data_IF_566852305795
#
_entry.id   IF_566852305795
#
_cell.length_a   1.000
_cell.length_b   1.000
_cell.length_c   1.000
_cell.angle_alpha   90.00
_cell.angle_beta   90.00
_cell.angle_gamma   90.00
#
_symmetry.space_group_name_H-M   'P 1'
#
loop_
_entity.id
_entity.type
_entity.pdbx_description
1 polymer ?
#
# COMPACT_ATOMS: atom_id res chain seq x y z
N UNK A 1 13.22 5.80 -44.79
CA UNK A 1 13.60 4.89 -43.77
C UNK A 1 12.79 4.67 -42.37
N UNK A 2 11.84 4.40 -43.07
CA UNK A 2 10.37 4.80 -42.19
C UNK A 2 10.50 4.01 -40.76
N UNK A 3 10.02 4.68 -39.79
CA UNK A 3 10.25 3.94 -38.40
C UNK A 3 9.03 3.35 -38.10
N UNK A 4 8.83 1.89 -37.69
CA UNK A 4 7.99 1.12 -37.30
C UNK A 4 6.93 1.72 -36.30
N UNK A 5 5.65 1.62 -36.27
CA UNK A 5 5.17 2.17 -35.20
C UNK A 5 4.59 0.83 -34.40
N UNK A 6 5.20 0.79 -33.03
CA UNK A 6 5.55 -0.46 -31.74
C UNK A 6 3.87 0.47 -31.43
N UNK A 7 2.79 -1.13 -31.90
CA UNK A 7 1.54 -1.16 -31.43
C UNK A 7 1.57 -1.49 -29.49
N UNK A 8 0.78 -0.36 -29.12
CA UNK A 8 0.27 -0.86 -27.99
C UNK A 8 -0.63 -1.78 -27.89
N UNK A 9 -0.61 -3.20 -27.26
CA UNK A 9 -1.73 -3.62 -26.63
C UNK A 9 -2.28 -2.99 -25.57
N UNK A 10 -3.71 -2.79 -25.60
CA UNK A 10 -4.48 -3.14 -24.70
C UNK A 10 -4.68 -4.51 -23.60
N UNK A 11 -4.06 -4.42 -22.57
CA UNK A 11 -4.22 -4.48 -21.64
C UNK A 11 -5.98 -5.16 -20.96
N UNK A 12 -6.37 -6.00 -21.45
CA UNK A 12 -8.30 -6.79 -21.55
C UNK A 12 -8.65 -6.78 -20.15
N UNK A 13 -9.56 -6.65 -19.46
CA UNK A 13 -10.05 -6.35 -18.13
C UNK A 13 -9.99 -7.88 -17.67
N UNK A 14 -9.41 -7.83 -16.03
CA UNK A 14 -9.89 -8.99 -15.25
C UNK A 14 -11.65 -8.90 -15.18
N UNK A 15 -12.35 -9.70 -16.20
CA UNK A 15 -13.69 -10.04 -16.00
C UNK A 15 -13.71 -11.82 -14.96
N UNK A 16 -14.51 -11.31 -14.23
CA UNK A 16 -14.61 -12.84 -13.20
C UNK A 16 -15.19 -11.84 -11.81
N UNK A 17 -16.68 -11.11 -11.79
CA UNK A 17 -17.39 -10.48 -11.02
C UNK A 17 -18.34 -11.56 -10.29
N UNK A 18 -18.92 -11.30 -8.93
CA UNK A 18 -19.94 -11.49 -8.75
C UNK A 18 -19.87 -10.56 -7.40
N UNK A 19 -20.20 -9.23 -6.94
CA UNK A 19 -19.90 -8.27 -5.40
C UNK A 19 -20.13 -7.09 -5.76
N UNK A 20 -20.86 -6.65 -6.07
CA UNK A 20 -21.93 -5.14 -6.11
C UNK A 20 -20.96 -4.04 -5.40
N UNK A 21 -20.47 -3.25 -6.59
CA UNK A 21 -19.78 -1.82 -6.53
C UNK A 21 -19.81 -1.21 -8.09
N UNK A 22 -20.43 -0.63 -8.56
CA UNK A 22 -20.98 0.08 -9.93
C UNK A 22 -19.52 0.41 -10.19
N UNK A 23 -19.38 -0.47 -11.93
CA UNK A 23 -18.28 0.02 -12.53
C UNK A 23 -18.50 1.48 -13.10
N UNK A 24 -19.29 2.40 -12.60
CA UNK A 24 -18.76 3.95 -12.48
C UNK A 24 -18.05 5.09 -11.34
N UNK A 25 -17.83 3.84 -10.40
CA UNK A 25 -17.21 4.68 -9.41
C UNK A 25 -15.63 4.38 -9.63
N UNK A 26 -15.19 2.77 -10.14
CA UNK A 26 -14.14 2.36 -9.89
C UNK A 26 -13.59 3.29 -11.45
N UNK A 27 -14.34 3.61 -12.26
CA UNK A 27 -14.00 4.43 -13.60
C UNK A 27 -13.59 5.80 -13.29
N UNK A 28 -14.42 6.78 -12.66
CA UNK A 28 -14.32 8.10 -11.96
C UNK A 28 -13.00 8.40 -11.13
N UNK A 29 -12.51 7.05 -10.17
CA UNK A 29 -12.09 7.42 -9.34
C UNK A 29 -10.23 7.11 -10.19
N UNK A 30 -10.14 5.81 -10.80
CA UNK A 30 -9.03 5.94 -11.66
C UNK A 30 -8.50 6.77 -12.77
N UNK A 31 -9.72 7.49 -13.21
CA UNK A 31 -9.67 8.38 -14.05
C UNK A 31 -8.82 9.58 -13.15
N UNK A 32 -9.71 10.14 -12.11
CA UNK A 32 -9.50 11.44 -11.30
C UNK A 32 -7.43 11.00 -11.33
N UNK A 33 -6.55 9.86 -11.22
CA UNK A 33 -5.36 10.06 -10.84
C UNK A 33 -4.66 9.97 -12.73
N UNK A 34 -5.69 10.38 -13.70
CA UNK A 34 -4.92 9.93 -14.98
C UNK A 34 -5.22 11.33 -15.79
N UNK A 35 -6.30 11.88 -15.09
CA UNK A 35 -6.62 13.63 -15.76
C UNK A 35 -5.69 14.11 -14.94
N UNK A 36 -4.79 14.17 -14.00
CA UNK A 36 -3.86 15.42 -13.22
C UNK A 36 -3.04 16.25 -14.35
N UNK A 37 -3.32 16.47 -15.59
CA UNK A 37 -2.61 16.91 -16.14
C UNK A 37 -3.86 18.52 -17.12
N UNK A 38 -3.78 19.40 -16.06
CA UNK A 38 -4.26 20.61 -16.85
C UNK A 38 -5.94 20.72 -15.97
N UNK A 39 -5.47 21.90 -14.83
CA UNK A 39 -6.46 22.99 -14.36
C UNK A 39 -6.53 22.21 -12.64
N UNK A 40 -5.91 23.47 -12.34
CA UNK A 40 -5.63 23.74 -10.67
C UNK A 40 -5.57 22.71 -10.23
N UNK A 41 -4.73 21.71 -10.65
CA UNK A 41 -4.78 20.13 -9.62
C UNK A 41 -3.64 20.10 -9.03
N UNK A 42 -3.30 18.91 -7.91
CA UNK A 42 -2.66 18.72 -7.38
C UNK A 42 -1.26 18.12 -8.02
N UNK A 43 0.00 18.50 -8.12
CA UNK A 43 1.05 17.92 -9.05
C UNK A 43 1.74 17.41 -8.18
N UNK A 44 2.13 16.10 -8.17
CA UNK A 44 3.65 15.34 -7.77
C UNK A 44 4.38 16.52 -6.71
N UNK A 45 5.41 16.22 -5.92
CA UNK A 45 6.34 16.75 -5.39
C UNK A 45 7.54 16.49 -6.85
N UNK A 46 7.93 18.00 -6.80
CA UNK A 46 8.91 18.07 -7.65
C UNK A 46 10.46 17.05 -6.77
N UNK A 47 10.99 16.11 -7.97
CA UNK A 47 12.22 15.36 -7.53
C UNK A 47 12.47 14.61 -9.08
N UNK A 48 13.65 14.21 -8.53
CA UNK A 48 14.39 12.91 -9.69
C UNK A 48 14.81 11.93 -9.28
N UNK A 49 14.49 11.23 -10.02
CA UNK A 49 15.32 9.27 -9.50
C UNK A 49 16.04 9.32 -10.20
N UNK A 50 17.05 9.26 -9.59
CA UNK A 50 18.61 9.07 -10.19
C UNK A 50 19.02 7.56 -10.44
N UNK A 51 19.07 7.11 -11.62
CA UNK A 51 19.52 6.02 -12.01
C UNK A 51 20.46 5.60 -12.00
N UNK A 52 20.49 4.33 -11.41
CA UNK A 52 21.81 3.81 -10.80
C UNK A 52 23.36 2.83 -12.37
N UNK A 53 23.80 3.58 -12.12
CA UNK A 53 25.00 3.02 -13.21
C UNK A 53 25.20 1.26 -13.94
N UNK A 54 25.30 1.28 -15.09
CA UNK A 54 24.88 -0.63 -15.56
C UNK A 54 26.30 -0.92 -14.27
N UNK A 55 27.37 -0.58 -14.45
CA UNK A 55 28.64 -1.29 -13.93
C UNK A 55 27.84 -1.46 -12.57
N UNK A 56 27.41 -0.13 -11.91
CA UNK A 56 26.52 -0.79 -10.01
C UNK A 56 26.23 -1.85 -10.28
N UNK A 57 25.11 -1.98 -10.84
CA UNK A 57 24.20 -3.47 -11.50
C UNK A 57 25.14 -4.72 -11.50
N UNK A 58 25.91 -4.29 -12.37
CA UNK A 58 26.21 -5.42 -12.71
C UNK A 58 27.41 -6.41 -11.79
N UNK A 59 27.85 -5.46 -11.21
CA UNK A 59 28.43 -5.54 -9.87
C UNK A 59 28.05 -6.20 -8.57
N UNK A 60 26.97 -6.04 -8.42
CA UNK A 60 26.26 -6.22 -7.52
C UNK A 60 25.26 -7.25 -7.38
N UNK A 61 24.45 -6.93 -8.43
CA UNK A 61 23.34 -8.00 -8.59
C UNK A 61 23.72 -9.46 -9.33
N UNK A 62 24.85 -9.94 -9.27
CA UNK A 62 25.77 -11.20 -9.92
C UNK A 62 26.13 -11.95 -8.54
N UNK A 63 26.30 -10.91 -7.48
CA UNK A 63 26.62 -11.93 -5.64
C UNK A 63 25.61 -12.12 -5.47
N UNK A 64 24.86 -13.28 -5.70
CA UNK A 64 23.22 -13.53 -4.67
C UNK A 64 23.74 -13.56 -3.15
N UNK A 65 24.92 -13.68 -2.66
CA UNK A 65 25.12 -13.57 -1.48
C UNK A 65 24.95 -11.73 -0.80
N UNK A 66 25.17 -10.74 -1.33
CA UNK A 66 24.95 -9.24 -0.95
C UNK A 66 23.35 -8.69 -1.52
N UNK A 67 22.26 -8.97 -2.19
CA UNK A 67 21.14 -8.64 -2.70
C UNK A 67 20.75 -9.72 -3.47
N UNK A 68 19.00 -9.29 -3.10
CA UNK A 68 17.99 -10.02 -3.79
C UNK A 68 18.29 -9.56 -5.26
N UNK A 69 18.03 -10.80 -6.11
CA UNK A 69 18.30 -10.39 -7.80
C UNK A 69 16.97 -9.94 -8.18
N UNK A 70 17.32 -8.48 -9.35
CA UNK A 70 16.15 -7.75 -9.58
C UNK A 70 16.39 -8.21 -11.52
N UNK A 71 15.60 -8.29 -11.74
CA UNK A 71 15.29 -8.61 -13.51
C UNK A 71 15.44 -7.12 -13.76
N UNK A 72 16.58 -6.74 -14.65
CA UNK A 72 15.97 -5.30 -15.47
C UNK A 72 15.29 -5.29 -16.58
N UNK A 73 15.00 -6.15 -17.26
CA UNK A 73 14.68 -7.02 -18.46
C UNK A 73 12.85 -6.51 -18.98
N UNK A 74 12.28 -7.02 -17.19
CA UNK A 74 11.03 -6.21 -17.08
C UNK A 74 10.45 -5.10 -15.88
N UNK A 75 9.42 -5.36 -16.03
CA UNK A 75 9.23 -4.92 -14.92
C UNK A 75 9.12 -5.24 -13.57
N UNK A 76 9.86 -4.40 -12.63
CA UNK A 76 10.61 -4.83 -11.21
C UNK A 76 9.72 -5.50 -10.61
N UNK A 77 8.31 -5.39 -10.03
CA UNK A 77 7.25 -5.81 -9.66
C UNK A 77 6.37 -4.98 -9.15
N UNK A 78 5.48 -5.51 -8.89
CA UNK A 78 3.34 -4.97 -8.49
C UNK A 78 4.35 -4.10 -6.99
N UNK A 79 3.13 -2.92 -7.18
CA UNK A 79 3.08 -1.88 -6.48
C UNK A 79 1.41 -1.55 -5.76
N UNK A 80 0.87 -1.85 -4.79
CA UNK A 80 -0.07 -1.72 -4.24
C UNK A 80 0.09 -0.74 -3.21
N UNK A 81 -0.53 0.56 -3.76
CA UNK A 81 -1.18 1.42 -2.93
C UNK A 81 -2.54 1.75 -2.02
N UNK A 82 -2.97 1.36 -1.42
CA UNK A 82 -4.29 1.10 -0.39
C UNK A 82 -4.29 2.55 0.05
N UNK A 83 -4.85 3.99 -0.61
CA UNK A 83 -5.50 4.75 0.54
C UNK A 83 -6.52 5.25 0.99
N UNK A 84 -6.57 5.14 2.18
CA UNK A 84 -7.83 5.70 3.04
C UNK A 84 -7.84 7.17 2.86
N UNK A 85 -8.91 7.45 2.27
CA UNK A 85 -8.58 9.26 2.56
C UNK A 85 -9.85 10.21 2.89
N UNK A 86 -11.07 8.99 2.71
CA UNK A 86 -12.43 9.54 2.92
C UNK A 86 -13.11 8.61 3.92
N UNK A 87 -13.83 8.95 4.87
CA UNK A 87 -14.66 8.17 5.39
C UNK A 87 -15.71 8.68 5.74
N UNK A 88 -16.55 6.88 6.23
CA UNK A 88 -18.22 7.65 6.13
C UNK A 88 -18.73 8.26 7.29
N UNK A 89 -17.67 7.85 8.44
CA UNK A 89 -17.37 8.59 9.38
C UNK A 89 -16.53 8.62 10.05
N UNK A 90 -16.04 10.12 9.61
CA UNK A 90 -14.77 9.98 10.47
C UNK A 90 -14.06 11.88 9.61
N UNK A 91 -12.72 12.36 9.95
CA UNK A 91 -12.71 13.27 9.45
C UNK A 91 -11.24 12.86 8.26
N UNK A 92 -11.37 13.93 6.98
CA UNK A 92 -10.82 12.69 5.67
C UNK A 92 -9.50 13.64 6.16
N UNK A 93 -8.44 12.82 5.18
CA UNK A 93 -6.45 12.61 5.39
C UNK A 93 -6.13 13.59 4.42
N UNK A 94 -6.98 15.01 4.13
CA UNK A 94 -5.96 15.73 3.71
C UNK A 94 -5.02 16.45 3.17
N UNK A 95 -4.46 15.87 1.91
CA UNK A 95 -2.79 15.67 2.00
C UNK A 95 -2.77 14.16 1.48
N UNK A 96 -3.42 13.15 1.66
CA UNK A 96 -2.91 12.21 1.67
C UNK A 96 -2.42 11.38 -0.11
N UNK A 97 -3.63 12.17 -0.56
CA UNK A 97 -3.88 12.20 -2.10
C UNK A 97 -2.33 12.77 -2.80
N UNK A 98 -1.68 13.76 -2.03
CA UNK A 98 -0.33 13.99 -3.00
C UNK A 98 0.47 13.17 -2.82
N UNK A 99 0.65 11.76 -1.48
CA UNK A 99 1.44 11.27 -1.19
C UNK A 99 0.99 9.41 -1.78
N UNK A 100 0.19 9.83 -2.28
CA UNK A 100 -0.89 8.52 -3.58
C UNK A 100 0.04 9.33 -4.58
N UNK A 101 0.20 9.80 -5.13
CA UNK A 101 0.91 10.78 -6.41
C UNK A 101 2.25 11.14 -6.54
N UNK A 102 2.55 10.97 -5.39
CA UNK A 102 4.51 10.87 -5.09
C UNK A 102 5.11 9.90 -5.30
N UNK A 103 4.36 8.47 -4.94
CA UNK A 103 4.34 7.03 -4.47
C UNK A 103 4.14 6.32 -6.32
N UNK A 104 3.02 6.79 -6.73
CA UNK A 104 2.68 6.81 -8.10
C UNK A 104 3.92 7.40 -9.30
N UNK A 105 4.28 8.64 -9.08
CA UNK A 105 5.49 8.45 -10.18
C UNK A 105 6.64 8.12 -9.41
N UNK A 106 6.95 7.90 -8.26
CA UNK A 106 8.62 7.50 -7.89
C UNK A 106 8.23 5.72 -8.52
N UNK A 107 7.50 5.28 -8.32
CA UNK A 107 7.37 3.81 -8.05
C UNK A 107 7.44 3.07 -9.94
N UNK A 108 6.87 4.23 -10.67
CA UNK A 108 6.62 4.46 -12.45
C UNK A 108 7.63 4.36 -12.64
N UNK A 109 8.70 5.61 -12.30
CA UNK A 109 10.05 6.04 -12.41
C UNK A 109 10.90 5.25 -12.39
N UNK A 110 10.78 4.39 -11.29
CA UNK A 110 11.16 2.74 -11.10
C UNK A 110 10.58 1.87 -11.92
N UNK A 111 10.41 1.28 -12.68
CA UNK A 111 9.83 0.63 -13.72
C UNK A 111 8.75 -0.28 -13.09
N UNK A 112 8.09 -0.23 -11.65
CA UNK A 112 7.43 -0.74 -11.44
C UNK A 112 5.73 -0.73 -12.18
N UNK A 113 4.74 -1.65 -11.85
CA UNK A 113 3.20 -1.89 -11.82
C UNK A 113 2.33 -0.64 -10.95
N UNK A 114 1.65 -0.13 -10.94
CA UNK A 114 1.57 0.55 -9.67
C UNK A 114 -0.39 0.85 -9.77
N UNK A 115 -0.57 0.15 -8.88
CA UNK A 115 -2.25 -0.30 -8.57
C UNK A 115 -2.54 0.93 -7.17
N UNK A 116 -3.67 1.50 -7.53
CA UNK A 116 -3.98 2.46 -6.63
C UNK A 116 -5.11 1.85 -6.21
N UNK A 117 -5.70 1.96 -5.26
CA UNK A 117 -7.11 1.65 -4.23
C UNK A 117 -7.26 2.24 -3.15
N UNK A 118 -8.66 3.29 -3.29
CA UNK A 118 -8.94 4.12 -2.58
C UNK A 118 -10.32 3.85 -1.57
N UNK A 119 -10.25 4.42 -0.33
CA UNK A 119 -11.70 4.45 0.08
C UNK A 119 -12.15 3.23 0.25
N UNK A 120 -11.47 2.05 0.11
CA UNK A 120 -12.27 0.54 0.56
C UNK A 120 -13.03 0.58 2.12
N UNK A 121 -14.08 -0.06 2.00
CA UNK A 121 -14.81 -0.58 2.93
C UNK A 121 -13.98 -1.98 3.97
N UNK A 122 -13.95 -2.00 5.18
CA UNK A 122 -13.20 -3.37 5.20
C UNK A 122 -13.01 -4.66 4.56
N UNK A 123 -14.63 -5.15 4.37
CA UNK A 123 -14.72 -6.21 2.87
C UNK A 123 -13.74 -6.26 2.16
N UNK A 124 -14.21 -4.78 1.41
CA UNK A 124 -12.94 -4.30 -0.23
C UNK A 124 -11.82 -4.52 0.35
N UNK A 125 -11.05 -4.19 1.32
CA UNK A 125 -9.85 -4.21 1.71
C UNK A 125 -8.97 -5.16 1.83
N UNK A 126 -10.08 -6.28 2.24
CA UNK A 126 -9.79 -7.94 2.77
C UNK A 126 -9.45 -8.70 1.19
N UNK A 127 -10.75 -8.34 0.70
CA UNK A 127 -10.79 -8.96 -0.88
C UNK A 127 -9.79 -8.23 -1.55
N UNK A 128 -9.15 -7.13 -1.57
CA UNK A 128 -7.95 -6.69 -2.15
C UNK A 128 -6.54 -6.94 -1.75
N UNK A 129 -6.72 -7.01 -0.63
CA UNK A 129 -5.37 -7.85 -0.12
C UNK A 129 -5.25 -9.24 -0.01
N UNK A 130 -5.92 -9.97 -0.29
CA UNK A 130 -6.01 -11.39 -0.73
C UNK A 130 -6.22 -11.99 -2.20
N UNK A 131 -6.63 -10.78 -3.19
CA UNK A 131 -6.10 -10.80 -4.36
C UNK A 131 -4.96 -10.71 -4.70
N UNK A 132 -4.46 -9.67 -4.56
CA UNK A 132 -3.00 -8.76 -4.49
C UNK A 132 -1.86 -9.86 -4.14
N UNK A 133 -2.10 -10.33 -2.58
CA UNK A 133 -1.24 -11.56 -2.38
C UNK A 133 -0.85 -13.18 -3.09
N UNK A 134 -2.18 -13.08 -3.82
CA UNK A 134 -2.38 -14.49 -4.27
C UNK A 134 -2.09 -14.07 -6.22
N UNK A 135 -1.79 -13.13 -6.63
CA UNK A 135 -1.41 -12.68 -7.53
C UNK A 135 -0.18 -13.96 -8.31
N UNK A 136 -1.13 -14.66 -9.53
CA UNK A 136 0.04 -15.13 -9.87
C UNK A 136 1.16 -14.78 -11.04
N UNK A 137 0.54 -13.03 -11.44
CA UNK A 137 2.12 -12.89 -11.91
C UNK A 137 3.20 -11.91 -10.88
N UNK A 138 3.11 -12.22 -9.87
CA UNK A 138 3.86 -11.94 -8.48
C UNK A 138 4.99 -13.06 -9.60
N UNK A 139 4.97 -14.24 -10.08
CA UNK A 139 6.19 -14.95 -10.68
C UNK A 139 7.16 -14.48 -11.64
N UNK A 140 6.57 -13.59 -12.04
CA UNK A 140 6.88 -12.73 -13.31
C UNK A 140 7.87 -11.75 -12.95
N UNK A 141 7.67 -11.52 -11.68
CA UNK A 141 8.35 -9.81 -10.57
C UNK A 141 9.48 -10.41 -9.59
N UNK A 142 10.58 -9.48 -9.61
CA UNK A 142 11.38 -9.82 -8.50
C UNK A 142 11.23 -9.31 -7.31
N UNK A 143 10.10 -8.12 -6.97
CA UNK A 143 9.93 -7.84 -5.70
C UNK A 143 8.39 -7.73 -5.93
N UNK A 144 7.82 -6.75 -4.63
CA UNK A 144 6.49 -5.75 -4.45
C UNK A 144 6.63 -5.07 -3.08
N UNK A 145 5.59 -4.30 -3.36
CA UNK A 145 5.57 -3.36 -2.28
C UNK A 145 4.36 -3.03 -1.92
N UNK A 146 3.71 -3.05 -0.83
CA UNK A 146 2.37 -2.42 0.01
C UNK A 146 2.53 -0.87 0.60
N UNK A 147 1.84 -0.40 -0.22
CA UNK A 147 1.69 1.19 0.59
C UNK A 147 0.57 1.11 1.06
N UNK A 148 0.06 0.96 2.90
CA UNK A 148 -1.35 1.05 3.37
C UNK A 148 -1.45 2.24 4.17
N UNK A 149 -2.22 3.71 3.93
CA UNK A 149 -2.19 4.83 4.16
C UNK A 149 -3.49 5.34 4.47
N UNK A 150 -3.64 4.86 5.76
CA UNK A 150 -4.69 5.30 6.96
C UNK A 150 -4.86 5.73 7.99
N UNK A 151 -5.96 6.05 8.59
CA UNK A 151 -6.12 6.39 10.51
C UNK A 151 -5.77 5.06 11.16
N UNK A 152 -5.11 4.82 12.06
CA UNK A 152 -4.87 3.58 12.71
C UNK A 152 -6.39 3.89 13.90
N UNK A 153 -6.38 2.50 14.67
CA UNK A 153 -7.72 2.71 15.85
C UNK A 153 -7.23 1.64 16.87
N UNK A 154 -7.20 1.58 18.09
CA UNK A 154 -7.17 0.73 19.32
C UNK A 154 -7.98 -0.35 18.78
N UNK A 155 -7.64 -1.44 18.53
CA UNK A 155 -8.84 -2.63 18.63
C UNK A 155 -8.83 -3.91 19.97
N UNK A 156 -7.72 -3.86 20.39
CA UNK A 156 -8.05 -5.25 22.00
C UNK A 156 -6.88 -4.66 22.85
N UNK A 157 -7.35 -4.39 24.11
CA UNK A 157 -5.85 -5.08 25.22
C UNK A 157 -5.20 -5.97 25.00
N UNK A 158 -4.10 -6.12 24.99
CA UNK A 158 -3.45 -7.41 25.13
C UNK A 158 -2.86 -7.46 26.48
N UNK A 159 -3.19 -8.77 27.13
CA UNK A 159 -3.11 -9.33 28.18
C UNK A 159 -1.60 -9.01 28.56
N UNK A 160 -1.32 -8.27 29.05
CA UNK A 160 -0.11 -7.94 30.08
C UNK A 160 0.21 -9.45 30.71
N UNK A 161 1.57 -9.29 30.56
CA UNK A 161 2.31 -10.43 31.28
C UNK A 161 2.14 -10.41 32.76
N UNK A 162 1.63 -11.50 33.86
CA UNK A 162 1.80 -10.80 34.91
C UNK A 162 2.67 -10.16 35.94
N UNK A 163 4.13 -10.19 34.97
CA UNK A 163 4.88 -9.49 35.75
C UNK A 163 5.39 -8.46 35.38
N UNK A 164 5.15 -7.48 34.49
CA UNK A 164 5.29 -6.34 33.16
C UNK A 164 4.14 -5.40 34.33
N UNK A 165 4.75 -4.61 35.45
CA UNK A 165 4.37 -3.29 35.42
C UNK A 165 4.77 -2.23 34.30
N UNK A 166 3.67 -1.96 33.82
CA UNK A 166 4.12 -0.62 33.35
C UNK A 166 2.91 0.26 31.83
N UNK A 167 2.52 -1.09 30.86
CA UNK A 167 1.79 -1.06 29.70
C UNK A 167 0.74 -2.16 29.56
N UNK A 168 -0.28 -2.30 29.47
CA UNK A 168 -1.17 -3.06 28.72
C UNK A 168 -0.97 -2.29 27.20
N UNK A 169 -0.41 -3.17 26.55
CA UNK A 169 -0.01 -3.17 24.82
C UNK A 169 -1.12 -3.17 24.72
N UNK A 170 -1.51 -2.32 23.85
CA UNK A 170 -2.90 -2.47 22.59
C UNK A 170 -2.76 -2.50 21.42
N UNK A 171 -3.55 -3.94 20.45
CA UNK A 171 -3.53 -4.24 19.54
C UNK A 171 -4.07 -3.25 18.42
N UNK A 172 -3.30 -2.67 17.40
CA UNK A 172 -3.56 -1.60 16.44
C UNK A 172 -4.38 -2.06 15.30
N UNK A 173 -5.42 -1.66 14.59
CA UNK A 173 -6.13 -1.97 13.60
C UNK A 173 -5.96 -0.38 12.55
N UNK A 174 -6.10 -1.15 11.14
CA UNK A 174 -6.63 -0.34 10.54
C UNK A 174 -8.00 0.47 10.04
N UNK A 175 -8.23 1.40 10.41
CA UNK A 175 -9.97 2.48 9.86
C UNK A 175 -10.17 1.97 7.96
N UNK A 176 -10.89 1.44 8.24
CA UNK A 176 -11.89 1.49 6.48
C UNK A 176 -12.53 3.03 6.69
N UNK A 177 -13.32 2.94 5.26
CA UNK A 177 -14.03 4.06 4.90
C UNK A 177 -15.29 3.88 5.71
N UNK A 178 -16.18 2.34 6.06
CA UNK A 178 -17.06 2.09 6.46
C UNK A 178 -17.06 2.22 8.30
N UNK A 179 -15.81 2.71 8.59
CA UNK A 179 -15.63 2.91 10.26
C UNK A 179 -14.91 1.52 10.76
N UNK A 180 -15.21 0.47 10.01
CA UNK A 180 -14.67 -1.06 10.64
C UNK A 180 -12.90 -0.59 10.60
N UNK A 181 -12.71 -1.61 10.84
CA UNK A 181 -11.10 -1.99 11.46
C UNK A 181 -10.77 -3.61 10.72
N UNK A 182 -9.52 -3.43 10.51
CA UNK A 182 -9.15 -4.58 10.14
C UNK A 182 -7.39 -4.43 11.01
N UNK A 183 -7.36 -5.72 11.32
CA UNK A 183 -6.34 -6.62 12.14
C UNK A 183 -4.96 -6.17 11.21
N UNK A 184 -3.96 -5.64 11.66
CA UNK A 184 -2.89 -5.51 10.85
C UNK A 184 -1.68 -6.91 10.51
N UNK A 185 -1.90 -7.63 12.12
CA UNK A 185 -1.20 -8.93 12.14
C UNK A 185 -1.67 -9.85 10.94
N UNK A 186 -3.13 -10.27 11.75
CA UNK A 186 -4.56 -11.34 11.10
C UNK A 186 -5.12 -11.08 10.16
N UNK A 187 -5.45 -9.82 9.87
CA UNK A 187 -5.62 -9.44 8.38
C UNK A 187 -5.21 -9.13 7.20
N UNK A 188 -4.22 -8.32 7.58
CA UNK A 188 -2.95 -7.96 6.47
C UNK A 188 -1.84 -8.64 6.65
N UNK A 189 -0.82 -8.41 7.47
CA UNK A 189 0.75 -9.18 7.34
C UNK A 189 0.40 -10.80 6.97
N UNK A 190 -0.24 -11.74 7.82
CA UNK A 190 -0.27 -12.48 7.36
C UNK A 190 -0.35 -13.35 6.29
N UNK A 191 -1.40 -12.38 5.16
CA UNK A 191 -1.62 -12.94 3.72
C UNK A 191 -0.37 -12.39 2.82
N UNK A 192 0.51 -12.01 3.33
CA UNK A 192 1.63 -11.92 2.46
C UNK A 192 3.11 -12.85 3.62
N UNK A 193 2.85 -13.84 4.36
CA UNK A 193 3.47 -15.17 4.15
C UNK A 193 3.68 -16.35 3.42
N UNK A 194 5.13 -16.88 3.65
CA UNK A 194 5.71 -17.82 2.44
C UNK A 194 4.15 -18.89 2.49
N UNK A 195 3.23 -19.20 3.18
CA UNK A 195 2.03 -20.05 3.10
C UNK A 195 0.99 -19.50 2.55
N UNK A 196 0.77 -18.13 2.40
CA UNK A 196 -0.57 -17.30 1.52
C UNK A 196 -0.08 -16.66 0.37
N UNK A 197 1.07 -16.34 0.31
CA UNK A 197 1.78 -15.53 -0.96
C UNK A 197 2.78 -16.09 -1.68
N UNK A 198 2.38 -17.47 -2.31
CA UNK A 198 3.39 -19.24 -2.29
C UNK A 198 4.61 -18.49 -3.83
N UNK A 199 3.64 -17.08 -4.94
CA UNK A 199 4.34 -16.71 -6.02
C UNK A 199 5.52 -15.65 -5.17
N UNK A 200 5.58 -15.33 -4.03
CA UNK A 200 6.42 -14.11 -3.19
C UNK A 200 7.92 -14.93 -2.60
N UNK A 201 7.48 -16.29 -2.26
CA UNK A 201 8.37 -16.81 -1.80
C UNK A 201 9.77 -16.95 -2.62
N UNK A 202 11.10 -16.52 -1.48
CA UNK A 202 11.82 -16.17 -1.61
C UNK A 202 12.35 -14.44 -2.60
N UNK A 203 11.32 -14.05 -2.74
CA UNK A 203 11.34 -12.65 -3.09
C UNK A 203 11.04 -11.12 -2.05
N UNK A 204 11.84 -10.55 -1.74
CA UNK A 204 11.43 -8.68 -0.93
C UNK A 204 10.28 -8.71 -0.96
N UNK A 205 9.38 -8.33 -0.04
CA UNK A 205 7.88 -8.26 0.43
C UNK A 205 8.97 -6.81 1.47
N UNK A 206 7.77 -5.56 0.23
CA UNK A 206 8.21 -4.40 1.34
C UNK A 206 6.57 -3.54 1.63
N UNK A 207 6.16 -4.19 2.93
CA UNK A 207 4.85 -3.47 3.35
C UNK A 207 5.16 -2.42 4.44
N UNK A 208 4.24 -0.97 3.86
CA UNK A 208 4.92 0.29 3.92
C UNK A 208 3.65 0.82 5.13
N UNK A 209 3.02 1.01 6.04
CA UNK A 209 1.61 1.52 6.81
C UNK A 209 2.35 2.64 7.56
N UNK A 210 1.37 3.61 6.89
CA UNK A 210 1.35 5.43 7.44
C UNK A 210 0.14 5.10 8.23
N UNK A 211 0.19 4.87 9.57
CA UNK A 211 -1.16 5.21 10.33
C UNK A 211 -0.60 4.98 11.81
N UNK A 212 -1.27 6.18 12.78
CA UNK A 212 -1.24 5.99 13.90
C UNK A 212 -1.12 5.13 14.92
N UNK A 213 -0.01 4.47 15.56
CA UNK A 213 0.00 3.62 16.59
C UNK A 213 -0.28 3.96 18.14
N UNK A 214 -0.74 5.53 18.59
CA UNK A 214 -0.86 5.70 19.90
C UNK A 214 -2.08 6.64 19.83
N UNK A 215 -2.70 5.80 20.86
CA UNK A 215 -3.96 6.88 21.12
C UNK A 215 -3.28 7.55 22.67
N UNK A 216 -3.40 8.55 22.45
CA UNK A 216 -2.96 9.71 23.96
C UNK A 216 -4.54 9.53 24.83
N UNK A 217 -5.04 8.26 26.00
CA UNK A 217 -5.76 8.83 26.90
C UNK A 217 -4.90 10.05 27.62
N UNK A 218 -5.98 11.06 27.80
CA UNK A 218 -5.31 12.53 28.60
C UNK A 218 -5.67 11.75 30.06
N UNK A 219 -5.05 11.39 30.61
CA UNK A 219 -4.59 11.30 32.57
C UNK A 219 -5.32 12.20 32.43
N UNK A 220 -6.49 12.35 33.02
CA UNK A 220 -6.91 13.43 34.14
C UNK A 220 -5.80 13.24 35.23
N UNK A 221 -5.00 14.73 35.02
CA UNK A 221 -4.40 14.95 36.06
C UNK A 221 -5.57 15.53 37.23
N UNK A 222 -6.15 14.63 37.94
CA UNK A 222 -7.08 15.27 38.86
C UNK A 222 -5.86 16.06 39.65
N UNK A 223 -6.17 17.55 39.50
CA UNK A 223 -4.91 18.52 40.35
C UNK A 223 -5.68 17.98 42.06
N UNK A 224 -4.95 17.78 43.05
CA UNK A 224 -5.01 17.85 44.65
C UNK A 224 -5.02 18.87 44.63
N UNK A 225 -6.24 19.76 44.98
CA UNK A 225 -6.61 20.75 45.90
C UNK A 225 -7.01 20.12 46.93
N UNK A 226 -5.48 20.82 47.32
CA UNK A 226 -4.95 20.49 49.23
C UNK A 226 -5.95 21.63 49.95
N UNK A 227 -6.74 21.64 50.25
CA UNK A 227 -7.42 22.88 51.66
C UNK A 227 -6.47 22.75 52.51
#
# INVERSE_FOLDING_TARGET
MDAIPIGFKESIPLAGSTGIGTAESKHEEREQYSLVGSGRGLSPDEFVVEKSSREFYEKNNKKIEKCYPVDLSKKRGQVLIINMNTFDNGSPRQGSERDVLNLKRLFEELNFIVTVECNLSKKELKDVIDLFSRDREHKEYSCCFIFLLSHGAPMRPLVSHPYSSGSIGVQWGIVCRDGNTIDVEEDFISKFSNREATYLIGKPRFIIINACRICFTPRFIEGDVVH
#
